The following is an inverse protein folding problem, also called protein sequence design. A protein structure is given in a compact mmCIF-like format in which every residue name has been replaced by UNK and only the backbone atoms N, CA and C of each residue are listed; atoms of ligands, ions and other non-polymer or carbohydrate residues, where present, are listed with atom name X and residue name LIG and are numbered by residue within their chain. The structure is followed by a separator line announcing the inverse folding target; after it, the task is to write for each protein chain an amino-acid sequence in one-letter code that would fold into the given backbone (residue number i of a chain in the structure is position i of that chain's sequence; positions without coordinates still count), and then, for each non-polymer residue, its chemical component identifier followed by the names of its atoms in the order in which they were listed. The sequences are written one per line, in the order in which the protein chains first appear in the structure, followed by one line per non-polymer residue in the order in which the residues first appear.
data_IF_914870069892
#
_entry.id   IF_914870069892
#
_cell.length_a   1.000
_cell.length_b   1.000
_cell.length_c   1.000
_cell.angle_alpha   90.00
_cell.angle_beta   90.00
_cell.angle_gamma   90.00
#
_symmetry.space_group_name_H-M   'P 1'
#
loop_
_entity.id
_entity.type
_entity.pdbx_description
1 polymer ?
#
# COMPACT_ATOMS: atom_id res chain seq x y z
N UNK A 1 5.51 5.08 47.25
CA UNK A 1 5.98 4.99 46.39
C UNK A 1 5.10 4.72 45.09
N UNK A 2 4.38 5.37 44.31
CA UNK A 2 4.01 4.48 43.03
C UNK A 2 5.18 3.70 42.29
N UNK A 3 5.08 1.82 42.05
CA UNK A 3 6.35 1.29 41.77
C UNK A 3 5.53 1.64 39.87
N UNK A 4 6.55 1.89 39.58
CA UNK A 4 6.43 2.07 38.25
C UNK A 4 6.88 0.72 37.36
N UNK A 5 5.78 0.73 37.14
CA UNK A 5 5.57 -0.73 35.69
C UNK A 5 6.19 -0.67 34.78
N UNK A 6 7.13 -1.13 34.66
CA UNK A 6 8.19 -1.43 33.32
C UNK A 6 7.39 -2.25 32.31
N UNK A 7 7.18 -1.18 31.72
CA UNK A 7 6.56 -1.18 29.93
C UNK A 7 7.38 -2.39 29.27
N UNK A 8 7.29 -3.65 29.39
CA UNK A 8 7.72 -4.33 28.56
C UNK A 8 7.97 -3.84 27.04
N UNK A 9 9.04 -3.78 26.60
CA UNK A 9 8.87 -2.89 25.07
C UNK A 9 8.41 -4.04 23.64
N UNK A 10 8.71 -5.64 24.31
CA UNK A 10 8.43 -6.79 23.46
C UNK A 10 6.87 -6.89 23.04
N UNK A 11 5.72 -6.08 24.15
CA UNK A 11 4.29 -5.95 23.79
C UNK A 11 3.99 -5.01 22.92
N UNK A 12 3.66 -5.77 21.60
CA UNK A 12 3.01 -4.45 20.61
C UNK A 12 1.16 -4.07 20.88
N UNK A 13 1.32 -3.23 21.08
CA UNK A 13 -0.68 -2.74 21.55
C UNK A 13 -0.87 -2.07 19.93
N UNK A 14 -2.04 -3.11 19.49
CA UNK A 14 -2.34 -2.09 18.24
C UNK A 14 -4.22 -2.07 18.75
N UNK A 15 -4.83 -0.44 18.49
CA UNK A 15 -5.37 0.18 19.09
C UNK A 15 -7.07 -0.68 17.86
N UNK A 16 -7.42 -0.95 19.25
CA UNK A 16 -9.27 -1.76 18.05
C UNK A 16 -9.53 -0.35 16.75
N UNK A 17 -9.59 0.76 17.24
CA UNK A 17 -9.69 1.42 16.25
C UNK A 17 -8.99 1.44 15.01
N UNK A 18 -8.02 1.36 15.10
CA UNK A 18 -6.75 1.37 14.36
C UNK A 18 -6.96 0.32 13.28
N UNK A 19 -7.14 -0.77 13.97
CA UNK A 19 -7.25 -2.83 13.42
C UNK A 19 -8.76 -2.23 12.40
N UNK A 20 -9.86 -1.61 12.91
CA UNK A 20 -11.19 -1.67 12.51
C UNK A 20 -11.05 -1.07 11.18
N UNK A 21 -10.25 0.55 11.09
CA UNK A 21 -10.39 0.97 10.03
C UNK A 21 -9.62 0.64 8.92
N UNK A 22 -8.13 -0.53 9.18
CA UNK A 22 -7.53 -1.35 8.52
C UNK A 22 -8.81 -2.52 7.25
N UNK A 23 -9.99 -3.04 8.50
CA UNK A 23 -10.66 -3.79 7.63
C UNK A 23 -11.39 -3.31 6.50
N UNK A 24 -11.69 -1.74 6.51
CA UNK A 24 -11.91 -1.15 5.16
C UNK A 24 -11.13 -1.42 4.11
N UNK A 25 -9.71 -1.64 4.14
CA UNK A 25 -8.67 -2.20 3.35
C UNK A 25 -9.09 -3.26 2.03
N UNK A 26 -10.46 -3.96 2.51
CA UNK A 26 -10.79 -5.02 2.05
C UNK A 26 -11.62 -4.13 1.16
N UNK A 27 -12.17 -3.22 1.19
CA UNK A 27 -13.37 -2.71 0.19
C UNK A 27 -13.01 -1.84 -1.17
N UNK A 28 -11.64 -1.83 -0.77
CA UNK A 28 -10.90 -1.04 -1.73
C UNK A 28 -9.64 -1.66 -2.14
N UNK A 29 -9.92 -1.02 -3.81
CA UNK A 29 -8.72 -1.46 -4.82
C UNK A 29 -7.21 -1.23 -4.31
N UNK A 30 -6.95 -0.28 -3.85
CA UNK A 30 -5.97 0.46 -3.20
C UNK A 30 -6.60 1.07 -1.86
N UNK A 31 -5.27 0.98 -1.06
CA UNK A 31 -4.69 1.79 0.16
C UNK A 31 -3.88 2.16 0.62
N UNK A 32 -3.62 3.68 0.56
CA UNK A 32 -2.96 4.65 0.68
C UNK A 32 -2.51 4.56 2.14
N UNK A 33 -1.21 4.29 2.73
CA UNK A 33 -0.86 4.45 4.24
C UNK A 33 0.09 5.28 4.26
N UNK A 34 -0.37 6.92 5.08
CA UNK A 34 0.61 8.22 4.97
C UNK A 34 0.60 8.41 5.82
N UNK A 35 2.25 8.18 6.51
CA UNK A 35 2.68 8.67 7.86
C UNK A 35 3.70 9.08 8.31
N UNK A 36 4.24 9.66 8.71
CA UNK A 36 5.67 9.98 9.13
C UNK A 36 6.29 8.69 9.47
N UNK A 37 8.19 8.42 9.05
CA UNK A 37 8.59 7.44 9.72
C UNK A 37 8.34 7.29 11.35
N UNK A 38 8.54 6.34 12.15
CA UNK A 38 8.42 5.79 13.31
C UNK A 38 6.68 5.34 13.78
N UNK A 39 6.17 6.30 12.75
CA UNK A 39 4.60 5.80 13.50
C UNK A 39 3.70 4.49 12.99
N UNK A 40 4.74 3.51 13.24
CA UNK A 40 4.15 1.90 13.18
C UNK A 40 3.13 1.50 11.71
N UNK A 41 3.83 1.87 10.65
CA UNK A 41 3.30 1.84 9.44
C UNK A 41 3.23 0.12 9.54
N UNK A 42 4.21 -0.05 9.31
CA UNK A 42 4.90 -1.45 8.60
C UNK A 42 4.50 -2.48 9.96
N UNK A 43 4.68 -2.22 11.19
CA UNK A 43 4.69 -2.83 12.02
C UNK A 43 2.91 -3.34 12.23
N UNK A 44 1.78 -2.35 11.97
CA UNK A 44 0.22 -2.79 12.15
C UNK A 44 0.06 -3.21 10.69
N UNK A 45 0.66 -3.10 9.66
CA UNK A 45 0.05 -3.79 8.67
C UNK A 45 0.72 -5.14 8.75
N UNK A 46 2.12 -5.37 9.23
CA UNK A 46 2.41 -6.95 9.21
C UNK A 46 1.51 -7.75 9.86
N UNK A 47 1.05 -7.37 11.22
CA UNK A 47 0.18 -7.82 11.88
C UNK A 47 -1.35 -7.95 11.54
N UNK A 48 -1.99 -7.04 11.16
CA UNK A 48 -3.43 -6.56 10.03
C UNK A 48 -3.46 -7.66 9.14
N UNK A 49 -2.08 -8.06 8.37
CA UNK A 49 -2.08 -8.98 7.22
C UNK A 49 -1.73 -10.62 7.38
N UNK A 50 -1.12 -10.52 8.95
CA UNK A 50 -1.29 -11.79 9.44
C UNK A 50 -1.96 -12.55 10.01
N UNK A 51 -2.87 -11.46 10.66
CA UNK A 51 -4.02 -11.61 11.11
C UNK A 51 -5.28 -11.96 10.98
N UNK A 52 -5.49 -10.58 10.03
CA UNK A 52 -7.03 -10.44 9.42
C UNK A 52 -7.03 -11.24 7.76
N UNK A 53 -6.04 -11.87 7.46
CA UNK A 53 -6.47 -12.60 6.00
C UNK A 53 -5.90 -14.14 6.36
N UNK A 54 -6.98 -14.62 5.40
CA UNK A 54 -6.80 -16.15 5.65
C UNK A 54 -5.33 -16.46 4.60
N UNK A 55 -4.56 -17.87 5.26
CA UNK A 55 -3.19 -17.97 5.34
C UNK A 55 -3.56 -18.44 3.49
N UNK A 56 -4.26 -18.84 2.56
CA UNK A 56 -4.54 -19.27 1.41
C UNK A 56 -4.32 -17.86 0.35
N UNK A 57 -4.58 -16.72 0.95
CA UNK A 57 -4.53 -15.70 0.41
C UNK A 57 -2.82 -14.97 -0.26
N UNK A 58 -2.49 -14.80 -1.56
CA UNK A 58 -1.19 -14.47 -2.03
C UNK A 58 -1.12 -13.03 -1.57
N UNK A 59 0.23 -12.95 -0.86
CA UNK A 59 0.92 -11.61 -0.24
C UNK A 59 2.18 -11.78 -0.78
N UNK A 60 1.94 -10.66 -1.58
CA UNK A 60 3.62 -10.16 -1.74
C UNK A 60 3.97 -8.39 -1.61
N UNK A 61 5.24 -8.42 -0.74
CA UNK A 61 5.80 -6.94 -0.61
C UNK A 61 7.29 -6.71 -1.03
N UNK A 62 6.88 -5.40 -1.19
CA UNK A 62 8.50 -5.27 -1.89
C UNK A 62 8.49 -3.66 -1.43
N UNK A 63 9.58 -3.67 -0.57
CA UNK A 63 10.27 -2.33 0.27
C UNK A 63 10.88 -1.54 -1.31
N UNK A 64 11.03 -0.06 -1.37
CA UNK A 64 11.27 0.99 -2.55
C UNK A 64 12.55 1.23 -1.73
N UNK A 65 14.01 1.05 -2.69
CA UNK A 65 14.86 1.55 -1.63
C UNK A 65 15.26 3.17 -2.88
N UNK A 66 15.45 4.16 -1.98
CA UNK A 66 15.97 5.28 -2.63
C UNK A 66 16.98 5.18 -4.03
N UNK A 67 16.60 5.88 -4.97
CA UNK A 67 18.06 6.17 -6.67
C UNK A 67 17.76 5.03 -7.00
N UNK A 68 16.53 4.19 -7.31
CA UNK A 68 16.61 2.75 -7.72
C UNK A 68 15.44 2.52 -8.67
N UNK A 69 14.63 3.90 -9.06
CA UNK A 69 13.33 3.83 -9.86
C UNK A 69 12.79 2.79 -10.91
N UNK A 70 13.90 2.32 -11.58
CA UNK A 70 14.26 0.84 -12.85
C UNK A 70 13.59 0.02 -12.02
N UNK A 71 14.36 -0.44 -10.94
CA UNK A 71 14.20 -1.53 -10.00
C UNK A 71 12.99 -1.47 -9.23
N UNK A 72 12.59 -0.59 -8.95
CA UNK A 72 11.05 -0.51 -8.19
C UNK A 72 9.91 -0.82 -9.58
N UNK A 73 9.81 -0.42 -10.39
CA UNK A 73 9.41 -0.96 -11.74
C UNK A 73 9.31 -2.29 -12.13
N UNK A 74 10.85 -2.90 -12.36
CA UNK A 74 10.62 -4.20 -12.59
C UNK A 74 10.03 -5.17 -11.38
N UNK A 75 9.93 -4.59 -9.65
CA UNK A 75 9.75 -5.82 -9.02
C UNK A 75 8.13 -5.79 -9.01
N UNK A 76 7.61 -4.46 -9.46
CA UNK A 76 5.74 -4.36 -9.51
C UNK A 76 5.66 -5.60 -10.77
N UNK A 77 6.35 -5.65 -11.73
CA UNK A 77 6.00 -6.56 -13.04
C UNK A 77 6.33 -7.40 -12.24
N UNK A 78 7.29 -8.09 -11.67
CA UNK A 78 7.66 -9.24 -11.72
C UNK A 78 6.37 -9.92 -10.48
N UNK A 79 5.97 -8.77 -9.31
CA UNK A 79 5.04 -9.28 -8.98
C UNK A 79 3.30 -9.98 -9.45
N UNK A 80 3.36 -8.83 -10.43
CA UNK A 80 2.19 -9.02 -11.67
C UNK A 80 2.53 -10.27 -12.40
N UNK A 81 3.35 -10.61 -12.81
CA UNK A 81 3.86 -11.96 -13.33
C UNK A 81 3.47 -13.19 -12.79
N UNK A 82 3.54 -13.33 -11.06
CA UNK A 82 2.72 -14.05 -10.52
C UNK A 82 0.92 -14.15 -10.93
N UNK A 83 0.56 -13.44 -10.74
CA UNK A 83 -1.16 -13.23 -10.98
C UNK A 83 -1.23 -13.41 -12.85
N UNK A 84 -0.97 -12.18 -13.20
CA UNK A 84 -0.67 -12.66 -14.86
C UNK A 84 0.28 -12.21 -15.67
N UNK A 85 1.10 -13.15 -16.11
CA UNK A 85 2.28 -13.00 -16.65
C UNK A 85 2.04 -12.26 -18.15
N UNK A 86 0.87 -12.40 -18.60
CA UNK A 86 0.64 -11.59 -20.34
C UNK A 86 0.44 -9.72 -19.84
N UNK A 87 0.17 -9.99 -18.99
CA UNK A 87 -0.10 -8.42 -18.13
C UNK A 87 0.96 -7.61 -18.02
N UNK A 88 1.99 -8.64 -17.50
CA UNK A 88 3.59 -8.51 -16.55
C UNK A 88 4.42 -8.00 -17.92
N UNK A 89 4.19 -8.69 -18.66
CA UNK A 89 5.22 -8.74 -20.27
C UNK A 89 4.87 -7.13 -20.78
N UNK A 90 3.67 -7.35 -20.97
CA UNK A 90 2.96 -5.51 -21.62
C UNK A 90 3.42 -4.74 -21.15
N UNK A 91 3.21 -4.55 -19.18
CA UNK A 91 3.82 -3.19 -18.41
C UNK A 91 5.53 -3.42 -19.20
N UNK A 92 6.03 -4.31 -18.46
CA UNK A 92 7.72 -4.28 -18.51
C UNK A 92 8.09 -3.92 -20.16
N UNK A 93 7.29 -4.41 -20.62
CA UNK A 93 7.73 -3.56 -22.25
C UNK A 93 7.68 -1.90 -22.56
N UNK A 94 6.15 -1.50 -21.74
CA UNK A 94 5.91 -0.61 -21.89
C UNK A 94 7.34 0.43 -21.14
N UNK A 95 7.70 -0.36 -20.10
CA UNK A 95 8.56 0.47 -19.44
C UNK A 95 8.36 1.36 -17.80
N UNK A 96 8.84 2.43 -17.09
CA UNK A 96 8.99 3.00 -15.90
C UNK A 96 7.70 3.95 -16.26
N UNK A 97 6.80 3.99 -15.68
CA UNK A 97 5.59 5.18 -15.30
C UNK A 97 6.23 6.85 -15.76
N UNK A 98 5.57 7.19 -16.65
CA UNK A 98 5.86 8.81 -16.84
C UNK A 98 4.64 9.33 -17.53
N UNK A 99 5.24 10.47 -17.24
CA UNK A 99 3.48 11.41 -18.44
C UNK A 99 3.00 10.54 -20.08
N UNK A 100 3.78 10.44 -20.72
CA UNK A 100 3.93 9.92 -22.28
C UNK A 100 3.15 8.66 -21.92
N UNK A 101 3.56 7.62 -20.98
CA UNK A 101 3.10 6.03 -20.75
C UNK A 101 2.20 5.78 -20.14
N UNK A 102 1.88 6.89 -19.41
CA UNK A 102 1.11 6.61 -18.33
C UNK A 102 -0.72 5.96 -18.61
N UNK A 103 -1.03 6.24 -19.71
CA UNK A 103 -2.29 5.87 -20.98
C UNK A 103 -2.00 4.37 -21.08
N UNK A 104 -0.98 3.94 -21.38
CA UNK A 104 -0.48 3.21 -22.36
C UNK A 104 -0.73 1.70 -20.78
N UNK A 105 -0.10 2.19 -19.69
CA UNK A 105 0.46 1.49 -18.61
C UNK A 105 -1.33 0.92 -18.26
N UNK A 106 -2.79 1.96 -17.93
CA UNK A 106 -3.56 2.01 -17.87
C UNK A 106 -4.34 1.12 -18.72
N UNK A 107 -3.47 1.26 -20.07
CA UNK A 107 -4.57 -0.04 -20.90
C UNK A 107 -4.28 -1.36 -20.57
N UNK A 108 -2.96 -1.34 -20.31
CA UNK A 108 -2.32 -2.61 -20.05
C UNK A 108 -3.23 -3.33 -18.92
N UNK A 109 -3.22 -2.42 -17.74
CA UNK A 109 -3.96 -2.96 -16.34
C UNK A 109 -5.24 -2.93 -16.16
N UNK A 110 -6.11 -2.65 -17.47
CA UNK A 110 -7.35 -3.12 -17.99
C UNK A 110 -7.63 -4.08 -18.18
N UNK A 111 -6.66 -5.00 -18.53
CA UNK A 111 -6.73 -6.59 -19.34
C UNK A 111 -6.51 -7.42 -18.04
N UNK A 112 -5.96 -7.06 -16.97
CA UNK A 112 -5.26 -7.74 -15.65
C UNK A 112 -6.58 -8.82 -15.08
N UNK A 113 -6.05 -9.87 -15.55
CA UNK A 113 -6.13 -10.86 -14.38
C UNK A 113 -6.52 -11.77 -13.16
N UNK A 114 -6.79 -11.55 -12.06
CA UNK A 114 -6.64 -11.58 -10.86
C UNK A 114 -7.83 -12.84 -10.47
N UNK A 115 -7.13 -13.94 -10.88
CA UNK A 115 -8.10 -15.56 -10.56
C UNK A 115 -8.00 -15.92 -8.92
N UNK A 116 -7.50 -15.38 -8.09
CA UNK A 116 -7.21 -15.42 -6.85
C UNK A 116 -7.05 -14.38 -6.08
N UNK A 117 -7.84 -13.88 -4.76
CA UNK A 117 -7.61 -13.09 -3.76
C UNK A 117 -5.90 -12.79 -3.54
N UNK A 118 -5.62 -11.92 -4.08
CA UNK A 118 -3.81 -11.22 -3.86
C UNK A 118 -3.78 -10.01 -3.29
N UNK A 119 -2.93 -10.09 -2.66
CA UNK A 119 -2.33 -8.55 -2.00
C UNK A 119 -0.99 -8.04 -1.85
N UNK A 120 -1.07 -6.71 -2.58
CA UNK A 120 0.58 -6.23 -2.74
C UNK A 120 0.73 -5.72 -2.57
N UNK A 121 1.87 -5.25 -1.31
CA UNK A 121 2.48 -4.39 -0.52
C UNK A 121 3.56 -3.66 -0.86
N UNK A 122 3.28 -2.11 -1.80
CA UNK A 122 4.28 -1.51 -1.82
C UNK A 122 4.60 -0.40 -0.67
N UNK A 123 6.05 -0.78 -0.18
CA UNK A 123 6.42 -0.22 1.23
C UNK A 123 7.52 0.83 1.05
N UNK A 124 7.82 1.59 1.71
CA UNK A 124 8.27 2.95 1.35
C UNK A 124 8.21 3.48 0.24
N UNK A 125 7.24 3.86 -0.47
CA UNK A 125 7.15 4.12 -1.73
C UNK A 125 7.02 5.54 -2.39
N UNK A 126 7.39 6.33 -1.24
CA UNK A 126 8.24 7.34 -1.71
C UNK A 126 9.53 7.38 -1.93
N UNK A 127 9.98 6.54 -1.52
CA UNK A 127 11.89 6.20 -2.38
C UNK A 127 11.63 5.35 -3.58
N UNK A 128 10.69 5.04 -4.05
CA UNK A 128 11.10 4.59 -5.83
C UNK A 128 11.03 5.95 -6.54
N UNK A 129 10.68 7.08 -6.32
CA UNK A 129 11.09 8.37 -6.88
C UNK A 129 10.34 8.54 -8.81
N UNK A 130 9.17 7.38 -8.72
CA UNK A 130 8.27 7.73 -9.85
C UNK A 130 8.06 9.14 -10.29
N UNK A 131 8.03 9.59 -11.68
CA UNK A 131 7.70 10.60 -12.05
C UNK A 131 6.38 11.04 -12.13
N UNK A 132 5.27 10.49 -12.19
CA UNK A 132 3.85 10.80 -12.11
C UNK A 132 3.25 9.39 -10.82
N UNK A 133 3.37 9.59 -9.67
CA UNK A 133 2.79 8.68 -8.83
C UNK A 133 1.19 8.86 -8.66
N UNK A 134 0.94 9.53 -8.73
CA UNK A 134 -0.47 10.22 -8.49
C UNK A 134 -1.24 9.08 -9.49
N UNK A 135 -0.61 9.59 -10.94
CA UNK A 135 -1.11 8.82 -12.01
C UNK A 135 -1.23 7.06 -12.00
N UNK A 136 -0.08 6.84 -11.73
CA UNK A 136 0.13 5.10 -11.63
C UNK A 136 -0.73 4.79 -10.58
N UNK A 137 -0.85 5.38 -9.36
CA UNK A 137 -1.59 5.13 -8.39
C UNK A 137 -3.45 4.94 -8.74
N UNK A 138 -3.79 5.98 -9.27
CA UNK A 138 -4.78 5.98 -10.20
C UNK A 138 -5.20 4.70 -10.85
N UNK A 139 -4.34 4.55 -12.23
CA UNK A 139 -4.05 3.65 -12.91
C UNK A 139 -4.32 2.03 -12.75
N UNK A 140 -3.62 1.90 -11.01
CA UNK A 140 -3.55 0.52 -10.14
C UNK A 140 -4.85 0.59 -9.31
N UNK A 141 -5.59 1.60 -9.21
CA UNK A 141 -6.64 1.59 -8.56
C UNK A 141 -8.45 1.48 -8.99
N UNK A 142 -7.97 2.04 -10.28
CA UNK A 142 -9.49 1.62 -11.17
C UNK A 142 -9.20 0.40 -11.82
N UNK A 143 -7.66 0.07 -12.31
CA UNK A 143 -7.60 -1.34 -13.62
C UNK A 143 -6.78 -2.71 -13.02
N UNK A 144 -6.94 -2.93 -11.38
CA UNK A 144 -6.21 -4.00 -10.67
C UNK A 144 -7.19 -4.95 -11.25
N UNK A 145 -8.26 -5.03 -11.05
CA UNK A 145 -8.96 -6.27 -11.11
C UNK A 145 -9.70 -5.99 -9.57
N UNK A 146 -10.94 -6.85 -9.56
CA UNK A 146 -11.88 -6.84 -8.06
C UNK A 146 -10.98 -7.72 -7.30
N UNK A 147 -10.07 -8.60 -7.27
CA UNK A 147 -9.21 -9.57 -6.59
C UNK A 147 -8.20 -8.62 -6.12
N UNK A 148 -7.91 -7.97 -6.77
CA UNK A 148 -6.34 -7.43 -6.51
C UNK A 148 -6.36 -6.19 -5.36
N UNK A 149 -5.95 -6.64 -4.46
CA UNK A 149 -5.56 -5.52 -2.87
C UNK A 149 -4.15 -4.90 -2.99
N UNK A 150 -4.09 -3.77 -3.53
CA UNK A 150 -2.66 -2.54 -3.10
C UNK A 150 -2.84 -2.30 -2.10
N UNK A 151 -1.89 -2.43 -1.39
CA UNK A 151 -1.66 -1.33 -0.34
C UNK A 151 -0.04 -0.62 -0.43
N UNK A 152 -0.03 0.61 -0.63
CA UNK A 152 0.69 1.71 -0.81
C UNK A 152 1.02 2.26 0.67
N UNK A 153 2.15 1.99 1.32
CA UNK A 153 2.65 2.93 2.66
C UNK A 153 4.01 3.48 2.68
N UNK A 154 4.03 4.84 2.67
CA UNK A 154 4.68 6.15 2.19
C UNK A 154 5.02 7.01 3.78
N UNK A 155 5.55 7.70 3.75
CA UNK A 155 5.28 9.04 4.48
C UNK A 155 5.14 9.92 3.33
N UNK A 156 4.71 11.02 4.16
CA UNK A 156 3.83 12.03 3.90
C UNK A 156 4.26 12.42 2.06
N UNK A 157 3.79 12.82 1.09
CA UNK A 157 4.06 12.97 0.15
C UNK A 157 3.90 14.32 -0.22
N UNK A 158 4.66 15.23 -1.35
CA UNK A 158 4.41 16.52 -1.51
C UNK A 158 3.15 16.80 -2.18
N UNK A 159 3.15 18.00 -1.53
CA UNK A 159 0.81 18.20 -2.18
C UNK A 159 1.22 18.50 -3.42
N UNK A 160 0.28 17.64 -4.20
CA UNK A 160 -0.25 18.08 -5.65
C UNK A 160 0.79 16.79 -6.60
N UNK A 161 1.34 15.49 -6.16
CA UNK A 161 2.05 14.15 -6.42
C UNK A 161 0.64 13.46 -6.60
N UNK A 162 -0.14 13.47 -5.76
CA UNK A 162 -1.18 12.68 -5.40
C UNK A 162 -2.40 13.39 -6.64
N UNK A 163 -2.70 14.17 -6.48
CA UNK A 163 -3.70 14.96 -7.32
C UNK A 163 -4.67 15.57 -6.59
N UNK A 164 -5.70 15.99 -7.43
CA UNK A 164 -7.26 15.46 -7.21
C UNK A 164 -7.69 14.02 -6.90
N UNK A 165 -7.08 13.22 -7.50
CA UNK A 165 -7.20 11.78 -8.17
C UNK A 165 -7.23 10.39 -7.23
N UNK A 166 -6.48 10.97 -6.30
CA UNK A 166 -7.02 9.78 -4.57
C UNK A 166 -8.84 10.34 -4.10
N UNK A 167 -8.97 11.44 -4.69
CA UNK A 167 -10.82 11.40 -4.07
C UNK A 167 -12.00 10.77 -5.05
N UNK A 168 -11.22 10.30 -5.96
CA UNK A 168 -11.83 9.14 -6.75
C UNK A 168 -12.71 8.29 -5.93
N UNK A 169 -12.69 8.09 -5.00
CA UNK A 169 -13.64 6.81 -4.17
C UNK A 169 -13.23 5.46 -4.21
N UNK A 170 -12.32 5.19 -5.51
CA UNK A 170 -11.31 3.30 -5.88
C UNK A 170 -10.01 3.55 -4.26
N UNK A 171 -9.70 5.07 -3.79
CA UNK A 171 -8.44 4.75 -3.08
C UNK A 171 -8.57 4.88 -1.89
N UNK A 172 -8.81 4.05 -0.38
CA UNK A 172 -9.15 3.90 0.91
C UNK A 172 -7.49 4.78 1.43
N UNK A 173 -7.82 6.40 2.25
CA UNK A 173 -6.76 6.78 2.33
C UNK A 173 -6.32 7.14 3.93
N UNK A 174 -5.71 6.19 4.41
CA UNK A 174 -5.07 6.55 5.84
C UNK A 174 -4.18 7.21 6.19
N UNK A 175 -4.66 8.70 6.60
CA UNK A 175 -3.40 9.44 7.52
C UNK A 175 -3.08 9.60 8.97
N UNK A 176 -1.78 10.15 8.92
CA UNK A 176 -1.24 10.18 9.93
C UNK A 176 -1.79 10.26 11.30
N UNK A 177 -3.40 11.16 11.30
CA UNK A 177 -4.21 10.97 12.43
C UNK A 177 -5.08 9.63 12.87
N UNK A 178 -4.66 8.78 11.96
CA UNK A 178 -5.44 7.36 12.35
C UNK A 178 -4.37 6.27 13.23
N UNK A 179 -3.27 6.67 12.84
CA UNK A 179 -1.99 6.21 13.58
C UNK A 179 -1.67 6.80 15.37
N UNK A 180 -1.81 8.33 15.30
CA UNK A 180 -1.85 8.93 16.38
C UNK A 180 -2.78 8.46 17.96
N UNK A 181 -1.56 8.20 18.98
CA UNK A 181 -2.66 7.28 19.99
C UNK A 181 -3.38 8.09 20.44
N UNK A 182 -4.73 7.73 21.48
CA UNK A 182 -5.62 8.75 21.75
C UNK A 182 -5.74 8.39 23.22
N UNK A 183 -6.44 9.14 24.41
CA UNK A 183 -5.78 8.83 25.23
C UNK A 183 -6.84 7.28 25.43
N UNK A 184 -8.19 6.92 24.97
CA UNK A 184 -8.89 5.57 24.54
C UNK A 184 -7.91 4.49 24.80
N UNK A 185 -6.70 4.97 23.73
CA UNK A 185 -5.83 3.98 23.44
C UNK A 185 -5.12 3.60 24.27
N UNK A 186 -4.65 4.39 25.48
CA UNK A 186 -3.62 4.63 26.61
C UNK A 186 -4.56 3.73 27.73
N UNK A 187 -5.77 3.80 27.78
CA UNK A 187 -6.84 3.17 29.08
C UNK A 187 -6.53 2.04 28.66
N UNK A 188 -6.78 1.13 27.33
CA UNK A 188 -6.78 -0.13 26.91
C UNK A 188 -5.41 -0.90 26.95
N UNK A 189 -4.30 -0.15 27.28
CA UNK A 189 -3.36 -0.27 27.32
C UNK A 189 -2.99 -1.23 29.01
#
# INVERSE_FOLDING_TARGET
MPRSRQIDPSVKYYPPRLMERLEYMKRYPLTLVEAPSGFGKTTILEHFLGTRLPRSVLRERYEFVSGRPREGWRQLCAMLERIDPDCARQLASIGEPDEDNITDIAAALSELECPEDTWIWLDDFINWGVKCPGALLEALSRHGGERLHIIVSTQPMPRGCLGGRVRGGHIWHLREDSFVFRNEDIEGY
#
